data_IF_868162608144
#
_entry.id   IF_868162608144
#
_cell.length_a   1.000
_cell.length_b   1.000
_cell.length_c   1.000
_cell.angle_alpha   90.00
_cell.angle_beta   90.00
_cell.angle_gamma   90.00
#
_symmetry.space_group_name_H-M   'P 1'
#
loop_
_entity.id
_entity.type
_entity.pdbx_description
1 polymer ?
#
# COMPACT_ATOMS: atom_id res chain seq x y z
N UNK A 1 -3.25 51.82 17.01
CA UNK A 1 -3.87 51.01 15.88
C UNK A 1 -2.49 49.55 15.46
N UNK A 2 -3.44 48.53 15.88
CA UNK A 2 -2.63 47.43 15.47
C UNK A 2 -3.22 46.78 14.40
N UNK A 3 -1.69 47.09 13.42
CA UNK A 3 -2.44 46.24 11.80
C UNK A 3 -2.84 45.15 12.29
N UNK A 4 -3.61 44.70 11.58
CA UNK A 4 -3.97 43.84 11.33
C UNK A 4 -3.04 42.86 9.85
N UNK A 5 -2.16 42.63 10.28
CA UNK A 5 -1.21 41.95 9.53
C UNK A 5 -2.00 40.79 8.91
N UNK A 6 -2.70 41.53 7.41
CA UNK A 6 -3.46 40.01 6.63
C UNK A 6 -2.65 39.04 6.90
N UNK A 7 -2.91 37.96 7.08
CA UNK A 7 -1.96 36.35 6.99
C UNK A 7 -2.00 35.96 5.18
N UNK A 8 -1.06 35.74 5.04
CA UNK A 8 -1.27 35.78 3.43
C UNK A 8 -1.24 34.16 3.38
N UNK A 9 -1.84 33.48 2.18
CA UNK A 9 -2.46 32.35 1.88
C UNK A 9 -0.75 31.69 1.36
N UNK A 10 -0.27 30.50 2.09
CA UNK A 10 0.54 29.63 1.03
C UNK A 10 0.20 29.48 -0.37
N UNK A 11 1.71 30.12 -1.29
CA UNK A 11 1.87 29.89 -2.78
C UNK A 11 3.24 28.79 -2.83
N UNK A 12 2.96 27.95 -3.70
CA UNK A 12 4.11 26.96 -3.79
C UNK A 12 4.82 27.69 -5.10
N UNK A 13 6.06 27.73 -4.59
CA UNK A 13 7.12 28.20 -5.71
C UNK A 13 7.53 27.01 -5.95
N UNK A 14 7.60 27.00 -8.21
CA UNK A 14 7.63 25.57 -8.84
C UNK A 14 9.05 24.87 -8.60
N UNK A 15 9.02 23.35 -8.50
CA UNK A 15 10.06 22.95 -8.60
C UNK A 15 10.54 22.94 -9.69
N UNK A 16 12.10 23.03 -9.55
CA UNK A 16 13.13 22.75 -11.43
C UNK A 16 12.42 22.10 -12.18
N UNK A 17 12.54 22.46 -13.31
CA UNK A 17 12.10 21.68 -14.34
C UNK A 17 12.95 20.94 -14.98
N UNK A 18 14.55 20.92 -14.82
CA UNK A 18 15.60 20.25 -15.20
C UNK A 18 15.45 19.53 -14.72
N UNK A 19 15.13 19.36 -13.32
CA UNK A 19 15.96 18.22 -12.37
C UNK A 19 14.98 17.17 -12.36
N UNK A 20 14.80 16.26 -13.12
CA UNK A 20 13.96 15.12 -13.08
C UNK A 20 13.12 14.66 -11.92
N UNK A 21 13.94 14.83 -10.78
CA UNK A 21 13.73 14.08 -9.33
C UNK A 21 14.02 15.45 -8.13
N UNK A 22 13.79 16.48 -8.61
CA UNK A 22 13.33 17.92 -7.58
C UNK A 22 12.17 17.13 -7.13
N UNK A 23 11.95 17.69 -5.43
CA UNK A 23 11.02 17.54 -4.63
C UNK A 23 10.70 18.38 -3.70
N UNK A 24 10.30 18.87 -2.33
CA UNK A 24 9.83 19.37 -1.65
C UNK A 24 10.04 18.50 -0.14
N UNK A 25 10.94 18.95 0.77
CA UNK A 25 10.62 18.44 2.27
C UNK A 25 9.71 19.30 3.42
N UNK A 26 8.81 18.66 3.73
CA UNK A 26 8.56 19.73 4.81
C UNK A 26 9.28 19.66 6.28
N UNK A 27 9.49 20.77 6.79
CA UNK A 27 9.99 20.65 7.91
C UNK A 27 9.30 21.02 8.92
N UNK A 28 8.96 20.11 9.42
CA UNK A 28 7.64 20.58 11.17
C UNK A 28 8.47 20.77 12.16
N UNK A 29 8.40 22.21 12.53
CA UNK A 29 9.06 22.99 13.45
C UNK A 29 8.71 22.01 14.57
N UNK A 30 9.92 22.07 15.88
CA UNK A 30 9.78 21.53 17.35
C UNK A 30 8.53 22.18 17.75
N UNK A 31 8.24 21.42 18.97
CA UNK A 31 6.83 22.53 19.69
C UNK A 31 6.42 21.73 20.48
N UNK A 32 5.23 22.13 21.53
CA UNK A 32 4.84 21.54 22.68
C UNK A 32 3.23 22.03 23.03
N UNK A 33 2.32 20.65 23.58
CA UNK A 33 1.31 20.72 23.64
C UNK A 33 0.22 21.02 22.74
N UNK A 34 -0.48 22.62 22.83
CA UNK A 34 -1.29 22.30 21.69
C UNK A 34 -1.30 23.51 20.56
N UNK A 35 0.46 24.05 21.07
CA UNK A 35 0.76 25.15 20.06
C UNK A 35 0.83 24.87 18.66
N UNK A 36 0.64 26.00 18.01
CA UNK A 36 -0.04 26.28 16.68
C UNK A 36 1.37 25.47 15.92
N UNK A 37 0.55 24.21 14.81
CA UNK A 37 1.90 24.23 13.93
C UNK A 37 2.36 25.21 13.10
N UNK A 38 3.97 25.26 13.30
CA UNK A 38 4.95 26.07 12.34
C UNK A 38 5.39 25.40 11.54
N UNK A 39 5.68 25.36 10.37
CA UNK A 39 6.91 24.55 9.04
C UNK A 39 7.43 25.50 8.40
N UNK A 40 8.16 24.93 7.20
CA UNK A 40 8.90 25.23 5.90
C UNK A 40 9.39 24.21 5.09
N UNK A 41 9.22 25.33 3.96
CA UNK A 41 9.35 24.01 3.03
C UNK A 41 11.21 23.98 2.40
N UNK A 42 11.44 23.12 2.15
CA UNK A 42 12.51 23.01 1.48
C UNK A 42 12.49 22.14 0.31
N UNK A 43 13.28 22.89 -0.64
CA UNK A 43 13.65 22.21 -2.25
C UNK A 43 14.93 21.45 -1.88
N UNK A 44 14.79 20.06 -2.62
CA UNK A 44 16.06 19.49 -2.80
C UNK A 44 15.67 18.72 -4.00
N UNK A 45 17.25 18.38 -4.63
CA UNK A 45 17.10 17.18 -5.42
C UNK A 45 17.92 15.81 -5.54
N UNK A 46 16.31 15.07 -5.18
CA UNK A 46 17.26 13.30 -4.80
C UNK A 46 18.26 13.06 -5.65
N UNK A 47 18.79 13.31 -6.67
CA UNK A 47 20.31 13.15 -7.10
C UNK A 47 21.01 13.84 -6.63
N UNK A 48 20.86 14.69 -5.81
CA UNK A 48 22.30 15.62 -5.19
C UNK A 48 23.53 14.47 -4.47
N UNK A 49 24.75 14.70 -5.04
CA UNK A 49 25.80 14.06 -4.46
C UNK A 49 26.44 14.77 -3.50
N UNK A 50 25.79 15.78 -3.16
CA UNK A 50 26.85 16.49 -1.78
C UNK A 50 26.16 16.61 -0.34
N UNK A 51 25.31 15.52 -0.19
CA UNK A 51 25.28 15.33 1.08
C UNK A 51 23.26 15.02 1.12
N UNK A 52 23.03 14.06 0.63
CA UNK A 52 21.15 14.01 0.76
C UNK A 52 20.67 14.30 2.08
N UNK A 53 19.78 15.31 2.61
CA UNK A 53 18.75 15.54 3.58
C UNK A 53 18.23 14.47 3.85
N UNK A 54 18.53 14.15 5.01
CA UNK A 54 18.27 12.63 5.55
C UNK A 54 16.39 13.03 6.01
N UNK A 55 15.48 12.34 5.21
CA UNK A 55 13.76 12.47 5.41
C UNK A 55 13.28 11.51 6.00
N UNK A 56 11.97 11.76 6.72
CA UNK A 56 10.91 10.36 6.60
C UNK A 56 10.23 10.77 5.94
N UNK A 57 9.35 9.76 5.69
CA UNK A 57 8.07 9.94 4.47
C UNK A 57 6.48 9.58 5.67
N UNK A 58 5.60 10.49 5.57
CA UNK A 58 4.60 9.96 5.96
C UNK A 58 3.54 9.63 5.21
N UNK A 59 3.06 8.44 5.50
CA UNK A 59 1.93 7.67 4.90
C UNK A 59 0.60 7.90 6.07
N UNK A 60 -0.53 8.17 4.99
CA UNK A 60 -1.58 8.65 5.90
C UNK A 60 -2.99 7.63 5.11
N UNK A 61 -4.02 7.98 5.56
CA UNK A 61 -5.29 7.80 4.91
C UNK A 61 -5.74 8.85 4.63
N UNK A 62 -6.14 9.44 3.00
CA UNK A 62 -6.54 10.75 2.31
C UNK A 62 -8.23 11.11 3.13
N UNK A 63 -8.63 12.03 3.81
CA UNK A 63 -10.05 11.92 4.17
C UNK A 63 -10.68 13.45 3.23
N UNK A 64 -11.65 12.92 3.38
CA UNK A 64 -12.99 14.53 2.08
C UNK A 64 -12.99 15.67 3.34
N UNK A 65 -12.51 16.68 2.11
CA UNK A 65 -12.96 17.80 2.80
C UNK A 65 -13.72 18.21 3.98
N UNK A 66 -13.54 18.84 4.79
CA UNK A 66 -14.52 19.32 5.62
C UNK A 66 -14.62 20.85 5.97
N UNK A 67 -15.24 21.60 5.95
CA UNK A 67 -15.54 23.05 6.74
C UNK A 67 -14.66 23.53 7.81
N UNK A 68 -14.32 21.99 8.78
CA UNK A 68 -13.78 22.63 10.28
C UNK A 68 -12.38 22.07 10.32
N UNK A 69 -12.09 22.01 8.59
CA UNK A 69 -10.63 21.52 8.50
C UNK A 69 -9.88 23.05 9.08
N UNK A 70 -8.95 22.30 10.26
CA UNK A 70 -7.39 23.15 10.44
C UNK A 70 -6.58 23.65 9.65
N UNK A 71 -6.03 25.26 9.98
CA UNK A 71 -4.95 25.47 9.00
C UNK A 71 -3.42 25.76 10.08
N UNK A 72 -2.04 25.27 9.37
CA UNK A 72 -0.89 25.73 10.32
C UNK A 72 -0.44 26.45 9.30
N UNK A 73 0.93 26.62 10.01
CA UNK A 73 1.16 28.05 9.01
C UNK A 73 3.33 27.43 8.89
N UNK A 74 3.35 27.59 7.11
CA UNK A 74 3.98 27.20 6.04
C UNK A 74 4.81 28.81 6.19
N UNK A 75 6.00 28.72 6.05
CA UNK A 75 6.63 30.43 5.78
C UNK A 75 5.66 31.22 6.65
N UNK A 76 5.31 31.02 7.71
CA UNK A 76 3.97 32.07 8.10
C UNK A 76 3.03 32.44 7.47
N UNK A 77 3.13 31.71 6.15
CA UNK A 77 1.73 31.50 6.01
C UNK A 77 0.17 30.90 6.37
N UNK A 78 -0.93 31.29 5.87
CA UNK A 78 -1.61 29.94 6.57
C UNK A 78 -1.37 28.73 5.04
N UNK A 79 -2.02 27.68 5.74
CA UNK A 79 -2.04 26.87 5.06
C UNK A 79 -3.11 25.37 5.52
N UNK A 80 -4.50 25.61 4.53
CA UNK A 80 -5.25 24.25 5.48
C UNK A 80 -5.08 23.25 4.86
N UNK A 81 -5.28 22.22 5.95
CA UNK A 81 -4.60 20.94 6.12
C UNK A 81 -5.77 20.07 6.65
N UNK A 82 -6.15 18.43 6.15
CA UNK A 82 -7.10 17.66 6.81
C UNK A 82 -7.24 17.60 8.26
N UNK A 83 -7.94 17.03 9.05
CA UNK A 83 -7.69 17.49 10.48
C UNK A 83 -7.29 16.27 10.45
N UNK A 84 -7.42 15.23 10.16
CA UNK A 84 -6.38 13.99 9.92
C UNK A 84 -4.74 13.98 10.00
N UNK A 85 -4.21 14.75 9.29
CA UNK A 85 -2.98 14.88 8.76
C UNK A 85 -2.30 15.86 9.89
N UNK A 86 -3.10 16.92 10.43
CA UNK A 86 -3.29 17.68 11.66
C UNK A 86 -3.09 17.01 12.85
N UNK A 87 -3.87 15.89 12.74
CA UNK A 87 -3.33 15.00 14.10
C UNK A 87 -2.11 14.22 14.08
N UNK A 88 -1.58 13.88 12.67
CA UNK A 88 -0.07 13.47 12.82
C UNK A 88 0.56 13.65 12.84
N UNK A 89 0.72 15.10 12.29
CA UNK A 89 1.69 16.30 12.69
C UNK A 89 1.87 16.93 13.72
N UNK A 90 0.71 16.56 14.90
CA UNK A 90 0.98 16.77 16.28
C UNK A 90 1.55 16.01 16.86
N UNK A 91 1.00 14.40 17.04
CA UNK A 91 1.40 13.92 17.46
C UNK A 91 3.30 13.36 17.18
N UNK A 92 3.36 13.72 15.64
CA UNK A 92 4.94 13.43 15.18
C UNK A 92 5.59 14.44 15.35
N UNK A 93 5.28 15.45 16.03
CA UNK A 93 5.95 17.05 16.37
C UNK A 93 7.12 16.68 17.16
N UNK A 94 7.96 16.95 17.40
CA UNK A 94 9.05 16.77 18.32
C UNK A 94 9.02 18.44 19.41
N UNK A 95 9.32 18.08 20.78
CA UNK A 95 9.78 19.26 21.36
C UNK A 95 10.37 20.62 21.21
N UNK A 96 11.76 19.92 20.53
CA UNK A 96 13.26 20.68 21.12
C UNK A 96 13.69 20.60 19.41
N UNK A 97 13.21 19.99 18.68
CA UNK A 97 13.88 20.28 16.99
C UNK A 97 12.85 19.77 15.85
N UNK A 98 13.64 20.53 14.61
CA UNK A 98 12.14 20.19 13.62
C UNK A 98 12.96 18.49 13.43
N UNK A 99 11.62 18.08 12.51
CA UNK A 99 11.24 17.16 11.92
C UNK A 99 11.22 17.32 10.22
N UNK A 100 12.28 16.29 9.72
CA UNK A 100 11.90 16.86 8.27
C UNK A 100 10.96 15.35 7.16
N UNK A 101 10.27 15.85 7.11
CA UNK A 101 9.22 15.38 6.51
C UNK A 101 8.76 15.29 5.11
N UNK A 102 8.59 13.80 3.99
CA UNK A 102 7.81 14.00 3.33
C UNK A 102 6.36 14.18 2.85
N UNK A 103 5.36 14.67 2.81
CA UNK A 103 4.39 14.04 3.04
C UNK A 103 3.67 14.83 1.48
N UNK A 104 3.15 14.08 0.97
CA UNK A 104 2.19 14.05 -0.66
C UNK A 104 1.39 15.40 -0.40
N UNK A 105 0.41 15.57 0.52
CA UNK A 105 -0.56 16.66 0.27
C UNK A 105 0.16 17.88 0.54
N UNK A 106 1.47 17.99 1.20
CA UNK A 106 2.16 19.34 1.32
C UNK A 106 3.27 19.68 0.89
N UNK A 107 3.64 18.46 -0.07
CA UNK A 107 5.27 18.70 -0.54
C UNK A 107 4.88 18.46 -2.07
N UNK A 108 3.77 18.41 -2.56
CA UNK A 108 3.13 17.88 -3.71
C UNK A 108 2.23 19.32 -4.62
N UNK A 109 2.36 20.19 -5.34
CA UNK A 109 1.22 21.03 -5.71
C UNK A 109 0.25 20.18 -6.28
N UNK A 110 -0.81 19.95 -5.58
CA UNK A 110 -1.82 18.75 -6.21
C UNK A 110 -2.64 19.67 -7.08
N UNK A 111 -2.74 21.09 -7.38
CA UNK A 111 -3.00 22.06 -8.10
C UNK A 111 -3.09 21.70 -9.34
N UNK A 112 -1.52 21.64 -9.54
CA UNK A 112 -0.73 21.53 -10.69
C UNK A 112 -0.48 20.37 -11.16
N UNK A 113 -1.41 19.79 -12.23
CA UNK A 113 -1.33 18.47 -12.96
C UNK A 113 -0.10 17.94 -13.59
N UNK A 114 1.08 19.01 -13.76
CA UNK A 114 2.16 18.42 -14.60
C UNK A 114 3.10 17.90 -13.47
N UNK A 115 3.40 18.80 -12.28
CA UNK A 115 3.88 19.08 -11.03
C UNK A 115 3.36 17.21 -10.27
N UNK A 116 1.88 17.50 -10.49
CA UNK A 116 1.59 15.68 -9.76
C UNK A 116 1.81 14.92 -10.34
N UNK A 117 1.69 14.82 -11.58
CA UNK A 117 1.96 13.45 -12.29
C UNK A 117 3.58 13.63 -12.46
N UNK A 118 4.47 14.29 -12.58
CA UNK A 118 5.82 13.88 -12.30
C UNK A 118 6.26 13.22 -10.77
N UNK A 119 5.42 13.59 -9.91
CA UNK A 119 5.65 13.63 -8.32
C UNK A 119 5.29 12.53 -8.37
N UNK A 120 4.28 11.75 -8.91
CA UNK A 120 3.31 10.14 -8.81
C UNK A 120 4.52 9.50 -9.63
N UNK A 121 5.04 9.73 -10.51
CA UNK A 121 5.90 8.88 -10.97
C UNK A 121 7.33 8.53 -10.50
N UNK A 122 7.55 9.24 -9.42
CA UNK A 122 8.67 9.27 -8.73
C UNK A 122 8.76 8.80 -7.20
N UNK A 123 7.28 8.79 -7.13
CA UNK A 123 6.97 8.27 -5.34
C UNK A 123 7.72 7.20 -5.13
N UNK A 124 7.89 6.17 -5.34
CA UNK A 124 8.80 5.04 -5.63
C UNK A 124 10.08 4.75 -4.89
N UNK A 125 10.81 6.14 -5.79
CA UNK A 125 11.80 6.32 -5.57
C UNK A 125 12.41 7.60 -4.50
N UNK A 126 10.93 8.48 -3.88
CA UNK A 126 11.07 9.53 -2.54
C UNK A 126 10.60 8.32 -1.43
N UNK A 127 10.35 7.47 -1.63
CA UNK A 127 9.64 6.30 -0.52
C UNK A 127 11.10 5.28 -0.57
N UNK A 128 11.73 4.97 -1.28
CA UNK A 128 12.96 4.03 -1.50
C UNK A 128 13.98 4.52 -0.74
N UNK A 129 14.30 6.35 -0.90
CA UNK A 129 15.72 6.96 -0.52
C UNK A 129 14.89 7.08 0.99
N UNK A 130 13.86 7.82 1.49
CA UNK A 130 13.16 8.00 2.98
C UNK A 130 14.10 7.51 4.21
N UNK A 131 14.43 7.71 4.89
CA UNK A 131 15.21 7.38 6.11
C UNK A 131 14.28 6.02 6.72
N UNK A 132 13.25 6.32 6.84
CA UNK A 132 11.64 5.16 7.31
C UNK A 132 10.33 6.15 6.58
N UNK A 133 9.64 5.32 6.80
CA UNK A 133 7.91 5.13 6.69
C UNK A 133 7.09 5.43 7.46
N UNK A 134 6.50 6.09 8.17
CA UNK A 134 5.78 6.61 8.99
C UNK A 134 4.36 6.33 8.76
N UNK A 135 3.78 5.46 9.76
CA UNK A 135 2.10 4.83 8.43
C UNK A 135 1.38 5.12 9.98
N UNK A 136 0.89 6.60 9.85
CA UNK A 136 -0.10 6.96 10.70
C UNK A 136 -1.28 6.42 10.67
N UNK A 137 -1.67 5.51 11.84
CA UNK A 137 -3.27 4.67 11.40
C UNK A 137 -3.95 5.79 11.76
N UNK A 138 -4.20 6.86 12.41
CA UNK A 138 -5.15 7.80 13.01
C UNK A 138 -4.87 7.93 14.49
N UNK A 139 -6.07 8.57 15.19
CA UNK A 139 -5.61 9.16 17.14
C UNK A 139 -5.96 7.83 17.75
N UNK A 140 -5.58 7.54 18.53
CA UNK A 140 -6.05 6.26 19.93
C UNK A 140 -7.47 5.47 19.95
N UNK A 141 -7.95 4.28 19.28
CA UNK A 141 -9.10 4.29 19.38
C UNK A 141 -9.29 2.46 19.52
N UNK A 142 -9.88 1.86 19.94
CA UNK A 142 -10.48 0.55 19.37
C UNK A 142 -9.00 0.00 20.11
N UNK A 143 -8.83 0.13 21.66
CA UNK A 143 -7.67 -0.47 21.64
C UNK A 143 -6.55 -0.40 21.42
N UNK A 144 -5.87 0.49 20.33
CA UNK A 144 -5.13 0.24 19.93
C UNK A 144 -3.60 0.29 20.95
N UNK A 145 -3.62 1.39 21.72
CA UNK A 145 -2.22 1.56 22.79
C UNK A 145 -2.36 0.16 23.61
N UNK A 146 -3.30 -0.54 23.94
CA UNK A 146 -3.20 -2.38 24.00
C UNK A 146 -2.43 -2.59 22.79
N UNK A 147 -3.17 -2.74 21.95
CA UNK A 147 -2.45 -3.78 20.69
C UNK A 147 -1.19 -3.34 20.53
N UNK A 148 -0.37 -2.07 20.38
CA UNK A 148 0.79 -1.30 20.58
C UNK A 148 1.93 -2.52 21.64
N UNK A 149 1.42 -1.88 22.93
CA UNK A 149 2.12 -2.64 24.36
C UNK A 149 2.11 -4.38 24.25
N UNK A 150 0.80 -4.52 23.55
CA UNK A 150 1.40 -5.92 23.46
C UNK A 150 2.50 -6.62 22.47
N UNK A 151 2.61 -5.92 21.19
CA UNK A 151 3.58 -5.81 20.23
C UNK A 151 4.90 -5.74 21.09
N UNK A 152 5.26 -4.93 21.43
CA UNK A 152 6.46 -4.61 21.93
C UNK A 152 6.84 -5.40 23.19
N UNK A 153 5.62 -5.97 23.85
CA UNK A 153 5.96 -7.12 24.98
C UNK A 153 6.17 -8.50 24.38
N UNK A 154 6.07 -8.95 23.24
CA UNK A 154 6.04 -9.89 22.17
C UNK A 154 7.39 -9.68 22.11
N UNK A 155 8.14 -8.96 21.69
CA UNK A 155 9.53 -8.80 21.26
C UNK A 155 10.52 -8.46 22.49
N UNK A 156 9.92 -8.32 23.82
CA UNK A 156 10.53 -8.59 25.04
C UNK A 156 10.80 -9.78 25.36
N UNK A 157 9.55 -10.82 25.46
CA UNK A 157 9.66 -12.54 25.06
C UNK A 157 10.29 -12.70 24.72
N UNK A 158 10.82 -12.84 23.34
CA UNK A 158 11.86 -13.28 22.64
C UNK A 158 13.04 -13.36 23.35
N UNK A 159 13.47 -12.37 23.56
CA UNK A 159 14.77 -12.32 24.20
C UNK A 159 15.15 -13.32 25.56
N UNK A 160 13.94 -13.68 26.04
CA UNK A 160 14.25 -14.59 27.19
C UNK A 160 13.20 -14.74 28.58
N UNK A 161 12.19 -14.24 28.34
CA UNK A 161 10.87 -14.71 29.27
C UNK A 161 9.97 -14.93 28.86
N UNK A 162 9.71 -15.91 27.62
CA UNK A 162 8.73 -16.51 27.06
C UNK A 162 6.60 -16.83 27.91
N UNK A 163 7.57 -17.06 29.15
CA UNK A 163 6.54 -18.00 30.63
C UNK A 163 6.04 -16.66 31.30
N UNK A 164 6.58 -15.49 31.23
CA UNK A 164 5.93 -14.27 31.60
C UNK A 164 5.03 -13.68 31.20
N UNK A 165 5.45 -13.59 29.80
CA UNK A 165 4.74 -12.91 28.52
C UNK A 165 3.15 -13.68 28.13
N UNK A 166 3.52 -15.28 28.31
CA UNK A 166 2.22 -15.78 28.12
C UNK A 166 1.04 -16.14 29.16
N UNK A 167 1.64 -15.84 30.42
CA UNK A 167 0.67 -15.80 31.63
C UNK A 167 0.25 -14.58 31.83
N UNK A 168 1.02 -13.54 31.52
CA UNK A 168 0.29 -12.50 31.69
C UNK A 168 -0.94 -11.93 30.90
N UNK A 169 -0.67 -12.28 29.75
CA UNK A 169 -1.39 -12.02 28.11
C UNK A 169 -2.84 -12.79 27.94
N UNK A 170 -2.47 -14.35 28.91
CA UNK A 170 -4.03 -14.71 28.85
C UNK A 170 -5.28 -14.31 29.90
N UNK A 171 -4.73 -13.27 30.59
CA UNK A 171 -5.78 -12.93 31.48
C UNK A 171 -5.78 -11.18 31.21
N UNK A 172 -5.73 -11.02 29.82
CA UNK A 172 -6.14 -9.32 29.58
C UNK A 172 -7.40 -9.82 28.81
N UNK A 173 -8.29 -8.52 28.92
CA UNK A 173 -9.08 -8.48 27.94
C UNK A 173 -8.77 -8.71 26.65
N UNK A 174 -9.26 -9.44 25.56
CA UNK A 174 -8.61 -10.18 24.21
C UNK A 174 -7.52 -9.56 23.78
N UNK A 175 -6.38 -9.54 23.92
CA UNK A 175 -5.21 -9.01 23.16
C UNK A 175 -5.28 -9.87 21.56
N UNK A 176 -6.33 -10.64 21.03
CA UNK A 176 -6.41 -10.80 19.93
C UNK A 176 -7.26 -9.86 19.18
N UNK A 177 -8.25 -9.03 19.93
CA UNK A 177 -9.14 -8.27 19.14
C UNK A 177 -8.65 -7.04 19.47
N UNK A 178 -7.92 -6.37 20.41
CA UNK A 178 -6.67 -5.20 20.12
C UNK A 178 -6.23 -4.97 18.56
N UNK A 179 -5.27 -6.30 18.53
CA UNK A 179 -4.61 -6.37 17.08
C UNK A 179 -5.13 -6.58 15.66
N UNK A 180 -6.21 -7.42 15.70
CA UNK A 180 -7.41 -7.04 14.67
C UNK A 180 -7.92 -5.75 14.54
N UNK A 181 -9.04 -5.24 15.92
CA UNK A 181 -8.85 -3.87 15.72
C UNK A 181 -8.00 -2.70 15.08
N UNK A 182 -6.67 -3.17 15.39
CA UNK A 182 -5.13 -2.27 14.69
C UNK A 182 -5.22 -2.59 13.19
N UNK A 183 -5.58 -3.81 12.92
CA UNK A 183 -5.36 -4.36 11.20
C UNK A 183 -6.48 -4.07 10.38
N UNK A 184 -7.67 -4.13 11.28
CA UNK A 184 -9.27 -3.50 10.57
C UNK A 184 -9.44 -1.90 10.04
N UNK A 185 -8.13 -1.26 10.50
CA UNK A 185 -8.08 0.31 10.74
C UNK A 185 -8.51 0.76 9.01
N UNK A 186 -9.36 1.41 8.04
CA UNK A 186 -9.21 1.81 7.13
C UNK A 186 -8.13 2.22 6.10
N UNK A 187 -7.22 2.56 6.92
CA UNK A 187 -5.56 2.54 6.46
C UNK A 187 -5.11 1.61 5.77
N UNK A 188 -5.79 0.76 6.28
CA UNK A 188 -4.51 -0.65 5.46
C UNK A 188 -5.29 -1.42 4.22
N UNK A 189 -6.26 -0.43 3.72
CA UNK A 189 -7.13 -0.89 2.80
C UNK A 189 -6.66 -0.02 1.53
N UNK A 190 -5.76 1.25 1.48
CA UNK A 190 -5.11 1.74 0.59
C UNK A 190 -4.40 1.05 -0.55
N UNK A 191 -4.40 1.37 -1.85
CA UNK A 191 -3.57 0.76 -2.73
C UNK A 191 -2.27 1.31 -2.71
N UNK A 192 -2.50 2.91 -2.29
CA UNK A 192 -0.89 3.26 -2.72
C UNK A 192 -0.33 2.63 -1.22
N UNK A 193 -0.28 2.26 -0.19
CA UNK A 193 0.24 1.89 0.69
C UNK A 193 1.75 0.73 0.22
N UNK A 194 0.73 -0.13 -1.15
CA UNK A 194 1.64 -1.05 -1.56
C UNK A 194 3.35 -0.18 -1.94
N UNK A 195 3.28 0.69 -2.70
CA UNK A 195 4.33 1.18 -3.35
C UNK A 195 4.93 2.44 -1.53
N UNK A 196 4.29 2.72 -0.64
CA UNK A 196 5.04 2.97 0.52
C UNK A 196 5.34 2.47 1.61
N UNK A 197 5.03 1.49 1.86
CA UNK A 197 5.43 -0.07 2.58
C UNK A 197 6.19 -0.63 1.63
N UNK A 198 5.99 -1.20 0.66
CA UNK A 198 6.93 -1.91 0.64
C UNK A 198 8.71 -1.80 -0.38
N UNK A 199 8.38 -0.77 -0.88
CA UNK A 199 9.77 -0.13 -1.16
C UNK A 199 10.95 0.96 -0.26
N UNK A 200 9.99 1.08 1.01
CA UNK A 200 10.76 2.30 2.11
C UNK A 200 11.36 1.35 2.53
N UNK A 201 12.63 1.80 3.26
CA UNK A 201 13.83 0.86 4.05
C UNK A 201 13.44 0.06 4.97
N UNK A 202 12.62 0.79 6.45
CA UNK A 202 12.12 0.70 7.26
C UNK A 202 10.50 1.66 7.24
N UNK A 203 9.76 1.00 8.22
CA UNK A 203 8.97 2.07 8.58
C UNK A 203 8.50 1.51 9.93
N UNK A 204 7.45 2.57 10.79
CA UNK A 204 7.07 2.95 12.22
C UNK A 204 5.51 2.78 12.09
N UNK A 205 4.93 1.86 12.98
CA UNK A 205 3.34 2.11 12.83
C UNK A 205 3.06 2.85 13.64
N UNK A 206 2.46 4.21 13.72
CA UNK A 206 1.92 5.14 14.60
C UNK A 206 0.16 4.74 14.39
N UNK A 207 0.22 5.13 16.07
CA UNK A 207 -1.38 5.47 16.07
C UNK A 207 -1.58 5.85 17.57
N UNK A 208 -2.35 7.23 17.35
CA UNK A 208 -1.89 8.06 18.25
C UNK A 208 -0.66 8.84 18.57
N UNK A 209 -0.11 8.33 20.39
CA UNK A 209 0.87 9.03 20.88
C UNK A 209 1.70 7.76 20.70
N UNK A 210 1.33 6.41 20.26
CA UNK A 210 2.41 5.34 20.41
C UNK A 210 2.46 4.99 18.97
N UNK A 211 3.76 3.92 19.33
CA UNK A 211 3.79 3.86 18.06
C UNK A 211 5.07 2.18 18.10
N UNK A 212 5.30 1.14 17.19
CA UNK A 212 6.03 0.45 17.08
C UNK A 212 6.77 0.26 15.19
N UNK A 213 8.16 -0.42 15.93
CA UNK A 213 8.90 0.02 14.42
C UNK A 213 8.44 -1.48 13.92
N UNK A 214 8.22 -1.22 12.41
CA UNK A 214 7.70 -2.52 11.20
C UNK A 214 8.09 -3.74 11.62
N UNK A 215 9.23 -4.00 11.71
CA UNK A 215 10.00 -5.44 12.23
C UNK A 215 8.85 -6.27 12.99
N UNK A 216 8.81 -5.52 14.46
CA UNK A 216 7.86 -6.31 15.75
C UNK A 216 6.67 -6.36 15.10
N UNK A 217 6.43 -5.46 14.07
CA UNK A 217 4.51 -5.32 14.05
C UNK A 217 4.50 -6.63 12.67
N UNK A 218 5.42 -6.53 12.40
CA UNK A 218 5.33 -7.87 11.35
C UNK A 218 5.40 -9.34 11.80
N UNK A 219 6.35 -9.50 13.18
CA UNK A 219 6.17 -10.49 13.58
C UNK A 219 5.16 -10.73 14.65
N UNK A 220 4.65 -9.74 15.50
CA UNK A 220 2.99 -9.82 15.52
C UNK A 220 2.19 -10.47 14.65
N UNK A 221 2.37 -9.99 13.86
CA UNK A 221 1.04 -10.46 12.42
C UNK A 221 1.30 -11.74 12.33
N UNK A 222 2.34 -12.52 11.98
CA UNK A 222 3.01 -13.70 11.66
C UNK A 222 2.29 -15.09 13.07
N UNK A 223 2.52 -14.04 14.55
CA UNK A 223 2.30 -14.98 15.43
C UNK A 223 0.80 -14.81 15.87
N UNK A 224 -0.25 -13.98 15.36
CA UNK A 224 -1.50 -13.78 15.20
C UNK A 224 -2.04 -15.01 14.39
N UNK A 225 -1.20 -15.25 12.96
CA UNK A 225 -1.23 -16.16 12.33
C UNK A 225 -0.99 -17.52 12.65
N UNK A 226 -0.22 -17.52 13.58
CA UNK A 226 -0.41 -18.76 14.40
C UNK A 226 -0.56 -19.50 15.44
N UNK A 227 -1.49 -18.62 15.82
CA UNK A 227 -2.71 -18.88 17.06
C UNK A 227 -3.88 -20.21 16.96
N UNK A 228 -3.25 -20.93 17.27
CA UNK A 228 -4.01 -21.96 17.02
C UNK A 228 -5.58 -21.88 17.74
N UNK A 229 -6.32 -21.39 16.96
CA UNK A 229 -7.99 -21.47 16.92
C UNK A 229 -8.05 -22.70 15.96
N UNK A 230 -8.92 -23.69 15.88
CA UNK A 230 -9.29 -24.52 15.16
C UNK A 230 -10.88 -24.03 15.03
N UNK A 231 -11.72 -23.25 14.10
CA UNK A 231 -12.71 -23.13 13.76
C UNK A 231 -13.05 -22.03 13.00
N UNK A 232 -14.92 -21.65 12.69
CA UNK A 232 -15.34 -20.48 11.90
C UNK A 232 -14.50 -19.19 12.34
N UNK A 233 -14.00 -18.93 13.61
CA UNK A 233 -13.43 -17.55 14.03
C UNK A 233 -11.86 -17.47 13.88
N UNK A 234 -10.98 -18.65 13.09
CA UNK A 234 -9.61 -18.49 12.20
C UNK A 234 -10.56 -17.82 11.34
N UNK A 235 -11.18 -18.48 10.06
CA UNK A 235 -11.52 -17.84 8.67
C UNK A 235 -11.90 -16.69 8.74
N UNK A 236 -12.58 -15.94 10.08
CA UNK A 236 -13.00 -14.50 10.00
C UNK A 236 -11.67 -13.66 10.38
N UNK A 237 -10.87 -14.08 11.14
CA UNK A 237 -9.60 -13.76 11.42
C UNK A 237 -8.83 -13.54 9.96
N UNK A 238 -8.39 -14.42 8.92
CA UNK A 238 -7.78 -14.41 8.08
C UNK A 238 -8.37 -13.22 7.07
N UNK A 239 -9.77 -13.58 6.90
CA UNK A 239 -10.05 -12.45 6.06
C UNK A 239 -10.18 -10.96 6.49
N UNK A 240 -10.40 -10.78 7.70
CA UNK A 240 -9.70 -9.43 8.61
C UNK A 240 -8.95 -8.60 8.33
N UNK A 241 -7.31 -9.59 7.95
CA UNK A 241 -6.31 -9.45 8.09
C UNK A 241 -6.07 -9.47 6.95
N UNK A 242 -6.87 -9.70 6.06
CA UNK A 242 -5.93 -9.78 4.05
C UNK A 242 -5.26 -8.91 3.89
N UNK A 243 -5.74 -8.02 3.83
CA UNK A 243 -4.88 -6.26 3.26
C UNK A 243 -4.11 -6.21 3.83
N UNK A 244 -3.38 -6.47 5.20
CA UNK A 244 -2.06 -6.49 5.99
C UNK A 244 -1.23 -7.63 5.82
N UNK A 245 -2.17 -9.22 5.61
CA UNK A 245 -0.79 -10.08 5.00
C UNK A 245 -0.15 -9.63 3.68
N UNK A 246 -1.32 -9.11 3.30
CA UNK A 246 -0.76 -9.46 1.58
C UNK A 246 0.56 -8.24 1.18
N UNK A 247 0.49 -6.98 2.16
CA UNK A 247 1.44 -5.83 2.63
C UNK A 247 2.59 -6.50 2.77
N UNK A 248 2.45 -7.32 3.89
CA UNK A 248 3.68 -8.04 4.94
C UNK A 248 4.40 -9.02 3.51
N UNK A 249 3.72 -9.78 2.74
CA UNK A 249 3.93 -10.54 1.90
C UNK A 249 4.64 -9.76 0.68
N UNK A 250 4.30 -8.75 0.15
CA UNK A 250 4.53 -7.78 -0.85
C UNK A 250 5.87 -7.19 -0.20
N UNK A 251 5.96 -6.79 1.16
CA UNK A 251 7.22 -6.56 1.60
C UNK A 251 8.33 -7.23 1.74
N UNK A 252 8.01 -8.26 2.06
CA UNK A 252 9.05 -9.41 2.37
C UNK A 252 9.67 -9.79 0.96
N UNK A 253 8.89 -10.05 -0.49
CA UNK A 253 9.67 -9.96 -1.51
C UNK A 253 10.48 -8.92 -2.13
N UNK A 254 9.39 -7.88 -1.85
CA UNK A 254 10.30 -6.54 -2.43
C UNK A 254 11.84 -6.32 -2.25
N UNK A 255 11.58 -6.24 -0.67
CA UNK A 255 13.03 -6.30 -0.01
C UNK A 255 14.07 -7.09 -0.27
N UNK A 256 13.94 -8.34 -0.98
CA UNK A 256 14.62 -9.29 -1.26
C UNK A 256 15.04 -9.31 -2.97
N UNK A 257 14.96 -8.22 -3.28
CA UNK A 257 15.11 -7.75 -4.85
C UNK A 257 13.67 -8.53 -5.95
N UNK A 258 12.92 -8.69 -5.34
CA UNK A 258 12.08 -9.80 -6.14
C UNK A 258 11.02 -8.70 -6.64
N UNK A 259 10.61 -8.19 -7.99
CA UNK A 259 9.84 -7.79 -8.33
C UNK A 259 8.73 -8.24 -9.20
N UNK A 260 7.36 -8.09 -8.78
CA UNK A 260 6.57 -8.51 -9.34
C UNK A 260 5.98 -8.43 -11.02
N UNK A 261 5.33 -9.37 -11.60
CA UNK A 261 4.85 -8.75 -12.58
C UNK A 261 3.56 -7.96 -12.36
N UNK A 262 3.10 -7.31 -13.39
CA UNK A 262 1.53 -6.69 -13.42
C UNK A 262 0.89 -7.39 -12.80
N UNK A 263 0.49 -8.19 -13.80
CA UNK A 263 -0.68 -9.25 -13.73
C UNK A 263 -0.69 -9.68 -12.29
N UNK A 264 0.35 -10.15 -11.61
CA UNK A 264 0.46 -10.96 -10.22
C UNK A 264 -0.13 -9.82 -8.98
N UNK A 265 0.51 -8.79 -9.31
CA UNK A 265 0.75 -7.30 -8.44
C UNK A 265 -1.19 -7.15 -8.38
N UNK A 266 -1.60 -6.94 -9.23
CA UNK A 266 -2.70 -6.43 -9.81
C UNK A 266 -4.02 -7.38 -9.43
N UNK A 267 -3.70 -8.65 -9.47
CA UNK A 267 -4.52 -9.92 -9.16
C UNK A 267 -4.56 -9.61 -7.89
N UNK A 268 -4.29 -9.69 -7.23
CA UNK A 268 -4.14 -9.45 -5.69
C UNK A 268 -4.57 -8.33 -4.85
N UNK A 269 -4.19 -6.89 -5.79
CA UNK A 269 -4.58 -5.82 -5.20
C UNK A 269 -5.86 -5.29 -5.43
N UNK A 270 -6.66 -5.38 -6.88
CA UNK A 270 -7.94 -5.59 -7.07
C UNK A 270 -9.14 -6.24 -6.05
N UNK A 271 -8.46 -7.39 -5.32
CA UNK A 271 -9.34 -8.04 -4.29
C UNK A 271 -9.36 -7.38 -3.02
N UNK A 272 -7.93 -6.70 -2.47
CA UNK A 272 -7.65 -6.20 -1.69
C UNK A 272 -7.42 -5.17 -0.68
N UNK A 273 -7.95 -4.26 -2.09
CA UNK A 273 -7.50 -2.91 -1.95
C UNK A 273 -9.06 -1.84 -2.36
N UNK A 274 -8.26 -0.67 -2.08
CA UNK A 274 -9.20 0.53 -2.30
C UNK A 274 -8.89 1.37 -2.92
N UNK A 275 -8.97 1.92 -3.93
CA UNK A 275 -8.65 3.67 -4.65
C UNK A 275 -9.40 4.33 -4.62
N UNK A 276 -9.43 5.37 -3.75
CA UNK A 276 -10.38 6.65 -4.12
C UNK A 276 -10.31 7.32 -5.91
N UNK A 277 -9.11 7.30 -6.07
CA UNK A 277 -9.02 7.76 -7.50
C UNK A 277 -8.83 6.42 -8.37
N UNK A 278 -10.13 6.49 -9.18
CA UNK A 278 -9.63 4.76 -9.89
C UNK A 278 -8.18 4.07 -10.46
N UNK A 279 -7.38 5.46 -11.34
CA UNK A 279 -6.47 5.25 -11.84
C UNK A 279 -5.55 4.84 -11.24
N UNK A 280 -5.20 4.84 -9.70
CA UNK A 280 -4.23 4.68 -8.71
C UNK A 280 -4.67 2.95 -8.49
N UNK A 281 -5.61 1.85 -8.98
CA UNK A 281 -5.42 0.50 -9.30
C UNK A 281 -4.19 -0.01 -10.32
N UNK A 282 -3.87 0.96 -11.12
CA UNK A 282 -2.72 1.20 -11.83
C UNK A 282 -1.62 1.48 -11.40
N UNK A 283 -1.36 2.77 -11.21
CA UNK A 283 -0.32 3.79 -10.74
C UNK A 283 0.09 3.50 -9.44
N UNK A 284 -0.68 3.47 -8.13
CA UNK A 284 -0.30 3.09 -7.09
C UNK A 284 0.42 1.68 -7.03
N UNK A 285 0.38 0.83 -7.76
CA UNK A 285 1.10 -0.86 -7.93
C UNK A 285 2.13 -0.35 -9.23
N UNK A 286 2.66 0.51 -9.56
CA UNK A 286 3.72 1.07 -10.80
C UNK A 286 4.94 0.57 -10.15
N UNK A 287 5.55 1.21 -8.94
CA UNK A 287 6.65 0.89 -8.41
C UNK A 287 7.02 -0.86 -8.04
N UNK A 288 6.20 -1.58 -8.17
CA UNK A 288 6.57 -2.46 -7.28
C UNK A 288 6.79 -3.73 -8.98
N UNK A 289 6.62 -3.35 -10.36
CA UNK A 289 6.14 -4.32 -11.22
C UNK A 289 7.40 -4.46 -11.63
N UNK A 290 8.03 -5.57 -12.26
CA UNK A 290 9.40 -5.08 -13.34
C UNK A 290 8.90 -5.39 -14.49
N UNK A 291 7.83 -5.72 -15.56
CA UNK A 291 7.64 -5.81 -16.65
C UNK A 291 6.84 -5.00 -17.59
N UNK A 292 7.33 -3.64 -16.67
CA UNK A 292 7.06 -2.64 -16.86
C UNK A 292 8.17 -1.54 -17.07
N UNK A 293 8.38 -0.97 -18.35
CA UNK A 293 9.24 0.41 -18.32
C UNK A 293 9.11 1.21 -17.80
N UNK A 294 10.31 2.43 -18.03
CA UNK A 294 10.23 3.85 -17.09
C UNK A 294 9.63 4.24 -17.90
N UNK A 295 9.39 4.28 -19.40
CA UNK A 295 8.17 5.29 -19.99
C UNK A 295 7.11 4.64 -20.34
N UNK A 296 6.44 3.41 -19.42
CA UNK A 296 5.21 2.25 -19.78
C UNK A 296 4.61 2.78 -18.55
N UNK A 297 3.16 2.96 -18.31
CA UNK A 297 2.01 3.45 -17.17
C UNK A 297 2.79 4.77 -16.58
N UNK A 298 3.28 5.39 -17.43
CA UNK A 298 3.69 6.85 -16.72
C UNK A 298 2.42 7.75 -16.18
N UNK A 299 2.15 7.86 -14.79
CA UNK A 299 1.00 8.77 -14.23
C UNK A 299 0.64 9.69 -15.31
N UNK A 300 -0.49 9.72 -15.94
CA UNK A 300 -1.29 10.92 -15.94
C UNK A 300 -2.74 10.75 -15.75
N UNK A 301 -3.31 11.28 -14.72
CA UNK A 301 -4.71 11.83 -14.30
C UNK A 301 -5.59 12.30 -15.18
N UNK A 302 -5.15 13.56 -16.19
CA UNK A 302 -5.81 13.79 -17.38
C UNK A 302 -6.43 12.67 -18.23
N UNK A 303 -5.23 11.44 -18.05
CA UNK A 303 -6.52 10.58 -19.35
C UNK A 303 -7.52 9.93 -18.66
N UNK A 304 -8.58 9.36 -19.71
CA UNK A 304 -9.91 8.86 -19.12
C UNK A 304 -9.10 7.70 -18.83
N UNK A 305 -10.64 7.03 -17.76
CA UNK A 305 -10.03 5.36 -16.99
C UNK A 305 -10.15 4.41 -18.51
N UNK A 306 -10.89 4.69 -19.28
CA UNK A 306 -10.63 3.91 -20.75
C UNK A 306 -9.22 4.03 -21.32
N UNK A 307 -8.12 5.17 -21.41
CA UNK A 307 -6.92 5.53 -21.90
C UNK A 307 -5.74 4.75 -20.65
N UNK A 308 -6.52 4.82 -19.37
CA UNK A 308 -5.47 3.77 -18.51
C UNK A 308 -5.66 2.81 -18.70
N UNK A 309 -6.67 1.90 -18.68
CA UNK A 309 -7.10 0.56 -19.10
C UNK A 309 -6.10 0.30 -20.11
N UNK A 310 -6.26 0.69 -21.19
CA UNK A 310 -5.77 -0.05 -22.29
C UNK A 310 -3.76 0.71 -22.47
N UNK A 311 -4.00 1.23 -21.69
CA UNK A 311 -1.95 1.11 -21.35
C UNK A 311 -1.89 0.26 -20.99
N UNK A 312 -2.45 -0.33 -19.79
CA UNK A 312 -2.31 -1.12 -18.67
C UNK A 312 -2.38 -3.03 -19.44
N UNK A 313 -3.49 -3.11 -20.76
CA UNK A 313 -3.67 -4.34 -20.96
C UNK A 313 -1.83 -4.90 -21.99
N UNK A 314 -1.77 -4.04 -22.92
CA UNK A 314 -0.51 -4.52 -23.68
C UNK A 314 0.73 -5.12 -22.31
N UNK A 315 0.85 -4.63 -21.44
CA UNK A 315 1.71 -4.64 -20.62
C UNK A 315 1.26 -6.48 -20.01
N UNK A 316 0.02 -6.29 -19.25
CA UNK A 316 -0.96 -7.35 -18.92
C UNK A 316 -0.70 -8.92 -19.75
N UNK A 317 -0.70 -8.34 -20.92
CA UNK A 317 -0.63 -9.33 -22.13
C UNK A 317 0.68 -10.01 -21.66
N UNK A 318 1.88 -9.53 -21.91
CA UNK A 318 2.95 -9.92 -21.57
C UNK A 318 3.07 -11.22 -20.72
N UNK A 319 2.07 -11.25 -19.51
CA UNK A 319 2.15 -12.58 -18.65
C UNK A 319 0.84 -13.49 -19.15
N UNK A 320 1.42 -14.99 -19.45
CA UNK A 320 0.34 -15.92 -19.29
C UNK A 320 -0.73 -16.08 -18.89
N UNK A 321 -1.79 -16.78 -19.28
CA UNK A 321 -2.97 -17.14 -19.18
C UNK A 321 -3.97 -16.68 -17.86
N UNK A 322 -3.26 -16.07 -17.14
CA UNK A 322 -4.00 -15.50 -15.49
C UNK A 322 -4.57 -13.68 -15.74
N UNK A 323 -3.84 -13.50 -17.52
CA UNK A 323 -4.18 -11.75 -17.95
C UNK A 323 -5.20 -11.73 -18.34
N UNK A 324 -6.57 -12.42 -18.55
CA UNK A 324 -7.71 -12.47 -18.94
C UNK A 324 -8.71 -12.11 -17.96
N UNK A 325 -8.30 -12.80 -16.72
CA UNK A 325 -8.82 -12.42 -15.37
C UNK A 325 -9.03 -11.38 -15.34
N UNK A 326 -7.48 -10.90 -15.02
CA UNK A 326 -6.95 -9.51 -14.21
C UNK A 326 -7.35 -8.52 -15.21
N UNK A 327 -7.42 -8.31 -16.19
CA UNK A 327 -7.87 -7.51 -17.18
C UNK A 327 -9.45 -7.14 -16.68
N UNK A 328 -10.20 -8.28 -17.16
CA UNK A 328 -11.72 -8.56 -16.91
C UNK A 328 -11.92 -7.88 -15.61
N UNK A 329 -10.82 -8.30 -14.12
CA UNK A 329 -11.06 -7.65 -12.81
C UNK A 329 -11.28 -6.14 -12.93
N UNK A 330 -9.95 -5.48 -13.69
CA UNK A 330 -9.59 -4.24 -14.08
C UNK A 330 -10.95 -3.54 -14.66
N UNK A 331 -11.08 -3.95 -15.64
CA UNK A 331 -12.49 -3.17 -16.45
C UNK A 331 -13.69 -3.15 -15.50
N UNK A 332 -13.90 -3.99 -14.31
CA UNK A 332 -14.88 -4.15 -13.70
C UNK A 332 -14.69 -2.72 -12.50
N UNK A 333 -13.51 -2.59 -12.13
CA UNK A 333 -13.03 -1.73 -11.29
C UNK A 333 -12.66 -0.35 -11.16
N UNK A 334 -12.83 -0.35 -12.85
CA UNK A 334 -12.55 1.33 -13.88
C UNK A 334 -14.35 1.20 -14.08
N UNK A 335 -15.10 0.54 -13.65
CA UNK A 335 -16.67 0.97 -14.37
C UNK A 335 -16.84 0.55 -16.04
N UNK A 336 -15.73 0.10 -16.68
CA UNK A 336 -15.75 -0.20 -18.50
C UNK A 336 -16.36 -1.61 -18.77
N UNK A 337 -17.24 -2.18 -18.08
CA UNK A 337 -17.73 -3.50 -18.65
C UNK A 337 -18.72 -3.50 -19.84
N UNK A 338 -19.20 -1.99 -20.26
CA UNK A 338 -20.11 -1.76 -20.88
C UNK A 338 -19.45 -0.71 -22.00
N UNK A 339 -18.15 -0.56 -22.07
CA UNK A 339 -17.55 0.37 -22.89
C UNK A 339 -17.42 -0.45 -24.34
N UNK A 340 -17.50 -0.01 -25.72
CA UNK A 340 -17.56 -1.00 -26.53
C UNK A 340 -16.17 -1.66 -27.21
N UNK A 341 -15.21 -0.79 -26.73
CA UNK A 341 -13.63 -0.97 -27.36
C UNK A 341 -12.69 -1.86 -26.17
N UNK A 342 -13.20 -1.95 -24.66
CA UNK A 342 -13.70 -2.74 -24.10
C UNK A 342 -13.74 -4.01 -23.72
N UNK A 343 -14.86 -4.14 -24.44
CA UNK A 343 -15.76 -5.50 -24.44
C UNK A 343 -14.67 -6.27 -25.68
N UNK A 344 -14.92 -5.33 -27.04
CA UNK A 344 -13.98 -6.18 -28.02
C UNK A 344 -12.41 -6.99 -27.38
N UNK A 345 -11.76 -5.76 -26.43
CA UNK A 345 -11.02 -6.08 -26.13
C UNK A 345 -10.88 -7.75 -25.47
N UNK A 346 -11.83 -7.67 -24.47
CA UNK A 346 -12.09 -9.12 -23.36
C UNK A 346 -12.16 -9.82 -24.69
N UNK A 347 -13.07 -9.69 -25.36
CA UNK A 347 -13.21 -10.94 -26.59
C UNK A 347 -12.42 -11.37 -27.38
N UNK A 348 -11.86 -10.63 -27.77
CA UNK A 348 -10.14 -11.19 -28.60
C UNK A 348 -9.18 -12.00 -27.27
N UNK A 349 -9.62 -11.64 -26.13
CA UNK A 349 -8.90 -12.40 -25.24
C UNK A 349 -9.52 -13.69 -24.93
N UNK A 350 -10.67 -14.29 -24.88
CA UNK A 350 -11.67 -15.37 -24.92
C UNK A 350 -11.62 -16.03 -25.67
N UNK A 351 -11.28 -15.51 -27.20
CA UNK A 351 -11.12 -16.30 -28.15
C UNK A 351 -9.32 -16.89 -28.39
N UNK A 352 -8.78 -16.12 -28.13
CA UNK A 352 -7.28 -16.26 -27.93
C UNK A 352 -6.72 -17.76 -26.75
N UNK A 353 -7.87 -17.65 -26.32
CA UNK A 353 -7.63 -19.02 -24.94
C UNK A 353 -8.10 -20.00 -25.60
N UNK A 354 -9.56 -19.76 -26.44
CA UNK A 354 -9.95 -21.04 -27.07
C UNK A 354 -9.32 -21.59 -28.31
N UNK A 355 -8.79 -20.90 -28.74
CA UNK A 355 -7.52 -21.08 -29.79
C UNK A 355 -6.11 -21.71 -29.44
N UNK A 356 -5.71 -21.77 -28.16
CA UNK A 356 -4.65 -22.44 -27.72
C UNK A 356 -5.28 -23.57 -26.78
N UNK A 357 -6.28 -23.34 -25.94
CA UNK A 357 -7.38 -24.79 -26.20
C UNK A 357 -7.46 -25.98 -27.00
N UNK A 358 -7.98 -25.21 -28.21
CA UNK A 358 -7.63 -25.63 -29.71
C UNK A 358 -6.34 -26.47 -30.20
N UNK A 359 -5.67 -25.85 -30.03
CA UNK A 359 -3.75 -25.96 -30.57
C UNK A 359 -3.55 -27.21 -29.17
N UNK A 360 -3.73 -27.07 -28.13
CA UNK A 360 -3.64 -28.34 -27.16
C UNK A 360 -4.73 -29.49 -27.40
N UNK A 361 -5.63 -29.34 -27.93
CA UNK A 361 -6.25 -30.30 -28.27
C UNK A 361 -5.83 -31.18 -29.81
N UNK A 362 -5.57 -30.20 -30.37
CA UNK A 362 -5.30 -30.78 -31.85
C UNK A 362 -4.00 -31.52 -31.61
N UNK A 363 -2.31 -30.58 -31.08
CA UNK A 363 -0.80 -31.27 -30.58
C UNK A 363 -1.36 -32.50 -29.87
N UNK A 364 -2.62 -32.74 -29.19
CA UNK A 364 -2.38 -34.33 -28.43
C UNK A 364 -3.46 -35.00 -29.03
N UNK A 365 -3.19 -34.73 -30.30
CA UNK A 365 -3.80 -35.92 -31.73
C UNK A 365 -2.99 -36.54 -32.68
N UNK A 366 -1.72 -36.33 -32.70
CA UNK A 366 -0.40 -36.52 -33.61
C UNK A 366 1.06 -37.07 -32.57
N UNK A 367 0.82 -37.93 -31.58
CA UNK A 367 2.01 -39.16 -31.03
C UNK A 367 1.18 -40.41 -31.00
N UNK A 368 1.51 -41.47 -31.17
CA UNK A 368 1.40 -42.74 -31.20
C UNK A 368 1.95 -43.60 -29.95
N UNK A 369 1.39 -43.74 -29.46
CA UNK A 369 1.91 -44.92 -27.92
C UNK A 369 3.06 -44.57 -27.34
N UNK A 370 2.92 -44.09 -26.02
CA UNK A 370 3.88 -45.11 -25.04
C UNK A 370 4.70 -44.22 -23.87
N UNK A 371 4.35 -42.63 -23.64
CA UNK A 371 4.90 -42.22 -22.31
C UNK A 371 3.95 -41.28 -21.66
N UNK A 372 2.91 -41.30 -21.09
CA UNK A 372 1.81 -41.01 -20.27
C UNK A 372 1.70 -42.14 -18.65
N UNK A 373 3.29 -41.50 -18.42
CA UNK A 373 3.06 -41.99 -16.31
C UNK A 373 3.71 -41.29 -16.12
N UNK A 374 3.33 -40.08 -15.61
CA UNK A 374 3.70 -39.42 -14.39
C UNK A 374 2.96 -37.77 -14.01
N UNK A 375 1.71 -37.91 -14.75
CA UNK A 375 0.90 -36.52 -14.82
C UNK A 375 -0.92 -36.62 -14.22
N UNK A 376 -0.59 -38.17 -13.99
CA UNK A 376 -2.24 -38.43 -13.95
C UNK A 376 -2.07 -39.15 -12.52
N UNK A 377 -2.26 -38.38 -11.22
CA UNK A 377 -2.48 -38.81 -10.41
C UNK A 377 -2.45 -37.83 -8.80
N UNK A 378 -3.72 -36.83 -9.00
CA UNK A 378 -4.21 -35.76 -8.24
C UNK A 378 -5.34 -35.10 -9.03
N UNK A 379 -6.16 -35.92 -9.73
CA UNK A 379 -7.40 -34.88 -9.81
C UNK A 379 -8.28 -36.20 -10.23
N UNK A 380 -9.21 -36.51 -9.00
CA UNK A 380 -10.58 -37.44 -9.04
C UNK A 380 -10.98 -37.98 -7.85
N UNK A 381 -11.71 -36.76 -7.44
CA UNK A 381 -13.13 -36.97 -6.07
C UNK A 381 -13.61 -35.53 -5.79
N UNK A 382 -14.30 -34.80 -6.47
CA UNK A 382 -15.82 -35.24 -6.48
C UNK A 382 -16.68 -34.65 -7.84
N UNK A 383 -17.03 -34.84 -8.27
CA UNK A 383 -18.53 -34.46 -8.95
C UNK A 383 -19.46 -35.00 -8.43
N UNK A 384 -20.29 -34.01 -7.74
CA UNK A 384 -21.26 -33.88 -7.00
C UNK A 384 -21.95 -32.76 -6.61
N UNK A 385 -23.58 -32.51 -7.25
CA UNK A 385 -24.31 -31.29 -7.08
C UNK A 385 -23.76 -29.70 -6.29
N UNK A 386 -23.49 -28.67 -7.33
CA UNK A 386 -23.82 -27.09 -7.20
C UNK A 386 -24.55 -26.98 -5.90
N UNK A 387 -23.99 -26.57 -4.54
CA UNK A 387 -24.77 -25.96 -3.68
C UNK A 387 -23.95 -25.03 -3.01
N UNK A 388 -23.80 -23.60 -3.04
CA UNK A 388 -23.48 -22.94 -2.38
C UNK A 388 -22.27 -22.78 -1.29
N UNK A 389 -21.29 -22.05 -1.47
CA UNK A 389 -20.44 -22.24 0.30
C UNK A 389 -18.91 -23.06 -0.12
N UNK A 390 -17.85 -21.29 0.36
CA UNK A 390 -16.96 -21.85 0.46
C UNK A 390 -15.69 -22.07 -0.47
N UNK A 391 -14.80 -21.43 -0.83
CA UNK A 391 -13.33 -21.73 -1.06
C UNK A 391 -12.45 -21.54 -0.29
N UNK A 392 -12.04 -22.48 -0.02
CA UNK A 392 -10.88 -22.56 1.06
C UNK A 392 -9.45 -22.69 0.27
N UNK A 393 -8.77 -21.47 0.12
CA UNK A 393 -7.68 -21.05 -0.09
C UNK A 393 -6.45 -21.57 1.20
N UNK A 394 -6.26 -22.60 0.85
CA UNK A 394 -5.02 -22.75 1.70
C UNK A 394 -3.34 -22.30 1.28
N UNK A 395 -3.44 -21.27 1.87
CA UNK A 395 -1.74 -20.33 1.79
C UNK A 395 -0.55 -20.98 2.82
N UNK A 396 -0.44 -22.32 2.51
CA UNK A 396 0.46 -23.18 3.09
C UNK A 396 1.61 -22.02 2.59
N UNK A 397 2.56 -21.75 3.65
CA UNK A 397 3.53 -21.38 3.58
C UNK A 397 4.79 -22.14 3.75
N UNK A 398 5.09 -22.85 3.02
CA UNK A 398 6.17 -23.77 3.32
C UNK A 398 7.35 -22.88 3.05
N UNK A 399 7.56 -22.40 4.17
CA UNK A 399 9.20 -21.81 4.26
C UNK A 399 10.12 -23.38 4.49
N UNK A 400 10.37 -23.40 3.13
CA UNK A 400 11.19 -24.28 2.81
C UNK A 400 13.39 -23.49 3.31
N UNK A 401 13.60 -23.48 3.97
CA UNK A 401 15.06 -23.22 4.82
C UNK A 401 16.07 -24.50 3.37
N UNK A 402 16.50 -23.69 2.73
CA UNK A 402 17.88 -24.29 1.82
C UNK A 402 18.73 -23.33 1.79
#
# INVERSE_FOLDING_TARGET
>A
MTEEQSISTFEYEPLDIDKSTAIRIFILSGGSGDSHIKSSILHIDLKDPSGTIKYEALSYEWKVASSDDPFILVDDCEFRIRKNLYDALMELRFVDKDRYIWIDALCINQSDHLERNRQVHIMQTIYKKAQRVILWLGPAKDDSDLAIEILKTMESARVGERQIAESRHRNRKDWRAALLALCQRSYWHRVWMMQEICLGREYLVCCGNKNVPGDIFDEGLKNLARSRDHGDTWNNTVKETLAVRHITMFRYWAQRGQLFRLGQCMDICLDSFIATEPRDFVYGIRGLVSDCGNDELVPDYQKSLKQVFLDAVPILKRSSNSSAQVISKLAKKLDLTEDEDVQLCLLEMNDSNNEFDKVQRTTQNEYPGGMRKRLQRRNRRSTGNWKEGKGDYDWQLDIDES
#
